data_IF_929892671845
#
_entry.id   IF_929892671845
#
_cell.length_a   1.000
_cell.length_b   1.000
_cell.length_c   1.000
_cell.angle_alpha   90.00
_cell.angle_beta   90.00
_cell.angle_gamma   90.00
#
_symmetry.space_group_name_H-M   'P 1'
#
loop_
_entity.id
_entity.type
_entity.pdbx_description
1 polymer ?
#
# COMPACT_ATOMS: atom_id res chain seq x y z
N UNK A 1 -95.76 -1.74 -23.77
CA UNK A 1 -95.48 -2.43 -25.04
C UNK A 1 -94.11 -2.10 -25.60
N UNK A 2 -93.15 -2.45 -25.09
CA UNK A 2 -91.95 -2.05 -25.82
C UNK A 2 -90.77 -3.04 -26.24
N UNK A 3 -90.85 -2.71 -27.69
CA UNK A 3 -89.77 -3.64 -28.39
C UNK A 3 -88.56 -2.72 -27.93
N UNK A 4 -87.69 -3.98 -27.94
CA UNK A 4 -86.25 -3.93 -27.64
C UNK A 4 -85.59 -4.03 -28.62
N UNK A 5 -84.66 -2.91 -29.45
CA UNK A 5 -83.84 -3.61 -30.13
C UNK A 5 -82.16 -3.15 -29.71
N UNK A 6 -81.88 -5.01 -30.19
CA UNK A 6 -80.30 -4.95 -29.58
C UNK A 6 -79.61 -4.91 -30.77
N UNK A 7 -78.38 -3.98 -29.81
CA UNK A 7 -77.43 -3.51 -31.46
C UNK A 7 -76.29 -4.13 -30.92
N UNK A 8 -75.83 -5.07 -31.21
CA UNK A 8 -74.83 -6.06 -31.24
C UNK A 8 -73.30 -5.26 -32.24
N UNK A 9 -72.56 -4.15 -31.54
CA UNK A 9 -70.94 -3.52 -31.94
C UNK A 9 -70.04 -4.35 -31.87
N UNK A 10 -69.61 -4.88 -32.85
CA UNK A 10 -68.01 -6.06 -33.25
C UNK A 10 -67.38 -4.94 -32.84
N UNK A 11 -66.57 -4.51 -31.58
CA UNK A 11 -65.03 -3.83 -31.90
C UNK A 11 -64.37 -4.52 -31.85
N UNK A 12 -63.94 -4.60 -33.42
CA UNK A 12 -62.30 -5.49 -33.70
C UNK A 12 -61.40 -4.83 -32.60
N UNK A 13 -60.72 -5.45 -31.70
CA UNK A 13 -59.28 -4.98 -30.87
C UNK A 13 -58.27 -5.35 -31.88
N UNK A 14 -57.83 -4.69 -32.27
CA UNK A 14 -56.06 -4.57 -33.49
C UNK A 14 -55.00 -4.44 -32.39
N UNK A 15 -55.09 -6.38 -31.77
CA UNK A 15 -53.63 -6.02 -30.72
C UNK A 15 -52.11 -5.49 -31.59
N UNK A 16 -51.91 -4.13 -31.32
CA UNK A 16 -50.41 -3.55 -31.61
C UNK A 16 -49.43 -4.19 -30.56
N UNK A 17 -48.50 -5.42 -30.89
CA UNK A 17 -47.55 -6.08 -30.35
C UNK A 17 -46.20 -5.04 -30.22
N UNK A 18 -46.31 -4.12 -29.71
CA UNK A 18 -44.88 -3.47 -29.62
C UNK A 18 -43.85 -4.14 -29.13
N UNK A 19 -42.94 -4.43 -29.79
CA UNK A 19 -41.83 -5.57 -29.17
C UNK A 19 -40.89 -4.80 -28.62
N UNK A 20 -41.01 -4.53 -27.33
CA UNK A 20 -40.07 -3.99 -26.61
C UNK A 20 -38.86 -4.46 -27.26
N UNK A 21 -38.11 -3.50 -27.83
CA UNK A 21 -36.31 -4.20 -27.98
C UNK A 21 -35.67 -3.81 -26.58
N UNK A 22 -35.64 -4.99 -26.43
CA UNK A 22 -34.56 -4.98 -24.65
C UNK A 22 -33.46 -4.52 -25.22
N UNK A 23 -32.79 -2.81 -24.95
CA UNK A 23 -31.79 -2.47 -25.07
C UNK A 23 -30.81 -3.14 -24.17
N UNK A 24 -29.75 -4.31 -24.27
CA UNK A 24 -29.06 -4.89 -23.75
C UNK A 24 -28.14 -4.01 -23.61
N UNK A 25 -28.26 -3.00 -22.15
CA UNK A 25 -26.82 -2.04 -21.71
C UNK A 25 -26.02 -3.59 -21.85
N UNK A 26 -24.74 -3.28 -22.74
CA UNK A 26 -23.55 -3.82 -22.68
C UNK A 26 -22.47 -3.43 -21.64
N UNK A 27 -22.92 -3.65 -20.53
CA UNK A 27 -22.30 -3.28 -19.23
C UNK A 27 -20.38 -3.06 -19.90
N UNK A 28 -19.71 -2.55 -20.27
CA UNK A 28 -18.41 -2.85 -20.68
C UNK A 28 -17.81 -2.51 -19.22
N UNK A 29 -17.89 -3.66 -19.15
CA UNK A 29 -16.53 -4.28 -17.80
C UNK A 29 -15.65 -3.42 -18.42
N UNK A 30 -15.05 -1.87 -17.24
CA UNK A 30 -14.10 -1.57 -17.43
C UNK A 30 -13.38 -2.29 -16.45
N UNK A 31 -12.31 -2.84 -17.42
CA UNK A 31 -10.89 -4.05 -16.62
C UNK A 31 -10.66 -3.41 -15.44
N UNK A 32 -10.99 -2.91 -14.68
CA UNK A 32 -10.54 -2.42 -13.24
C UNK A 32 -8.84 -3.04 -13.03
N UNK A 33 -7.92 -1.81 -13.41
CA UNK A 33 -6.43 -1.99 -13.48
C UNK A 33 -6.26 -2.93 -12.05
N UNK A 34 -5.76 -3.89 -11.90
CA UNK A 34 -5.12 -4.45 -10.54
C UNK A 34 -4.39 -3.43 -9.60
N UNK A 35 -4.59 -3.29 -8.31
CA UNK A 35 -4.27 -2.95 -7.51
C UNK A 35 -2.86 -2.47 -6.83
N UNK A 36 -2.25 -2.01 -7.53
CA UNK A 36 -0.92 -2.03 -6.87
C UNK A 36 -0.69 -1.03 -6.11
N UNK A 37 0.28 -1.91 -4.63
CA UNK A 37 0.31 -1.44 -3.70
C UNK A 37 2.56 -0.78 -3.27
N UNK A 38 2.86 0.65 -2.65
CA UNK A 38 3.79 0.90 -3.01
C UNK A 38 4.14 1.03 -1.35
N UNK A 39 5.58 0.70 -0.58
CA UNK A 39 5.95 1.66 0.51
C UNK A 39 6.54 2.26 0.52
N UNK A 40 6.68 3.19 1.18
CA UNK A 40 7.38 4.68 1.43
C UNK A 40 7.53 4.83 3.16
N UNK A 41 8.45 5.61 3.54
CA UNK A 41 9.17 5.93 4.67
C UNK A 41 9.09 7.64 4.71
N UNK A 42 7.77 8.26 5.09
CA UNK A 42 7.71 9.45 5.00
C UNK A 42 7.68 9.62 3.52
N UNK A 43 8.61 10.73 2.75
CA UNK A 43 8.38 10.66 1.26
C UNK A 43 9.28 9.92 0.66
N UNK A 44 10.11 8.98 1.49
CA UNK A 44 11.33 8.60 0.79
C UNK A 44 10.86 7.03 0.46
N UNK A 45 10.75 6.51 -1.23
CA UNK A 45 10.32 5.22 -1.54
C UNK A 45 11.85 4.20 -1.91
N UNK A 46 11.29 3.37 -2.43
CA UNK A 46 12.62 2.12 -2.68
C UNK A 46 13.55 3.14 -3.48
N UNK A 47 14.71 2.93 -3.32
CA UNK A 47 15.96 3.46 -3.64
C UNK A 47 17.78 4.14 -3.02
N UNK A 48 17.67 4.82 -3.52
CA UNK A 48 18.93 5.77 -2.63
C UNK A 48 18.38 6.88 -2.26
N UNK A 49 18.98 7.36 -0.96
CA UNK A 49 18.80 8.61 -0.15
C UNK A 49 19.66 8.61 0.62
N UNK A 50 19.98 10.51 0.92
CA UNK A 50 20.95 10.90 1.30
C UNK A 50 20.76 10.42 3.40
N UNK A 51 21.90 10.46 3.71
CA UNK A 51 21.90 10.10 4.79
C UNK A 51 21.44 10.87 5.70
N UNK A 52 21.38 12.09 5.97
CA UNK A 52 20.85 13.41 6.44
C UNK A 52 19.14 13.47 6.01
N UNK A 53 18.56 12.76 4.92
CA UNK A 53 17.38 12.89 4.58
C UNK A 53 16.90 11.59 4.94
N UNK A 54 17.35 10.72 5.48
CA UNK A 54 17.14 9.39 6.36
C UNK A 54 17.20 9.66 7.65
N UNK A 55 17.92 10.46 8.40
CA UNK A 55 17.88 11.23 9.66
C UNK A 55 16.70 12.14 9.84
N UNK A 56 16.43 12.99 8.47
CA UNK A 56 15.48 13.74 9.03
C UNK A 56 13.56 12.98 9.11
N UNK A 57 13.69 11.89 8.59
CA UNK A 57 12.26 11.28 8.00
C UNK A 57 12.47 9.98 9.47
N UNK A 58 13.41 9.63 10.38
CA UNK A 58 13.44 8.56 10.83
C UNK A 58 12.54 8.73 12.13
N UNK A 59 11.60 9.63 12.70
CA UNK A 59 10.31 9.89 13.18
C UNK A 59 8.75 9.26 12.56
N UNK A 60 9.53 9.35 11.07
CA UNK A 60 8.08 9.46 10.37
C UNK A 60 7.10 7.80 10.30
N UNK A 61 6.45 8.03 9.41
CA UNK A 61 4.81 6.90 9.66
C UNK A 61 6.12 5.83 8.20
N UNK A 62 6.26 4.63 8.34
CA UNK A 62 5.61 3.95 7.28
C UNK A 62 3.92 3.85 6.87
N UNK A 63 4.22 4.50 5.32
CA UNK A 63 2.92 4.73 4.48
C UNK A 63 2.87 3.70 3.24
N UNK A 64 1.42 2.92 3.20
CA UNK A 64 1.52 2.40 1.77
C UNK A 64 0.60 2.97 1.01
N UNK A 65 0.66 3.20 -0.85
CA UNK A 65 -0.01 3.71 -1.45
C UNK A 65 -0.63 2.93 -2.45
N UNK A 66 -1.18 2.98 -3.22
CA UNK A 66 -2.12 2.27 -4.52
C UNK A 66 -1.80 2.99 -5.29
N UNK A 67 -1.71 2.68 -6.68
CA UNK A 67 -1.72 3.26 -7.67
C UNK A 67 -2.86 4.25 -7.85
N UNK A 68 -3.76 4.50 -7.64
CA UNK A 68 -4.16 5.82 -7.27
C UNK A 68 -3.91 7.08 -6.50
N UNK A 69 -3.07 6.55 -5.49
CA UNK A 69 -2.26 7.29 -4.92
C UNK A 69 -3.08 7.42 -3.13
N UNK A 70 -3.80 6.70 -3.46
CA UNK A 70 -4.21 6.64 -1.25
C UNK A 70 -3.66 5.62 -0.64
N UNK A 71 -3.76 6.44 0.04
CA UNK A 71 -3.06 6.06 1.80
C UNK A 71 -3.41 4.85 2.46
N UNK A 72 -3.19 3.84 3.06
CA UNK A 72 -3.64 2.95 3.39
C UNK A 72 -2.60 3.11 5.05
N UNK A 73 -3.10 2.65 5.99
CA UNK A 73 -2.85 2.52 7.16
C UNK A 73 -1.99 1.18 7.80
N UNK A 74 -0.86 1.81 7.76
CA UNK A 74 0.45 0.42 8.02
C UNK A 74 0.00 -0.25 9.67
N UNK A 75 -0.24 -1.02 9.99
CA UNK A 75 -0.53 -2.08 11.15
C UNK A 75 0.58 -2.84 11.89
N UNK A 76 1.91 -2.43 10.86
CA UNK A 76 3.20 -3.24 11.36
C UNK A 76 4.02 -3.59 10.38
N UNK A 77 5.26 -3.80 10.84
CA UNK A 77 6.02 -4.06 9.86
C UNK A 77 7.46 -4.97 10.80
N UNK A 78 8.42 -5.48 9.80
CA UNK A 78 10.20 -5.87 10.28
C UNK A 78 10.73 -4.40 9.78
N UNK A 79 11.64 -4.27 10.79
CA UNK A 79 13.25 -3.59 9.75
C UNK A 79 14.52 -4.09 10.24
N UNK A 80 15.16 -4.46 9.04
CA UNK A 80 16.32 -4.97 8.64
C UNK A 80 17.42 -3.63 8.45
N UNK A 81 18.56 -3.21 9.79
CA UNK A 81 19.10 -2.42 9.39
C UNK A 81 20.44 -3.02 9.00
N UNK A 82 21.22 -2.63 8.38
CA UNK A 82 22.59 -2.87 8.07
C UNK A 82 23.42 -1.91 8.12
N UNK A 83 24.11 -1.83 8.88
CA UNK A 83 25.44 -0.89 8.78
C UNK A 83 26.71 -1.52 8.96
N UNK A 84 27.60 -0.51 8.40
CA UNK A 84 29.15 -0.78 8.68
C UNK A 84 29.51 -0.19 10.64
N UNK A 85 30.16 -1.00 11.62
CA UNK A 85 30.81 -0.70 12.75
C UNK A 85 32.22 -1.04 12.07
N UNK A 86 33.09 -0.33 13.30
CA UNK A 86 34.79 -0.72 12.91
C UNK A 86 34.98 -1.08 14.61
N UNK A 87 35.73 -2.09 14.45
CA UNK A 87 36.43 -2.72 16.04
C UNK A 87 37.76 -2.68 16.14
N UNK A 88 38.31 -2.45 17.16
CA UNK A 88 40.05 -2.71 17.45
C UNK A 88 40.09 -4.15 17.11
N UNK A 89 41.18 -4.73 16.28
CA UNK A 89 41.54 -6.39 16.31
C UNK A 89 42.27 -6.43 17.55
N UNK A 90 42.57 -6.78 18.71
CA UNK A 90 43.00 -6.90 20.02
C UNK A 90 44.15 -7.70 19.45
N UNK A 91 44.92 -8.68 18.22
CA UNK A 91 45.66 -9.32 18.01
C UNK A 91 46.91 -8.30 17.15
N UNK A 92 46.46 -7.40 16.33
CA UNK A 92 47.09 -6.69 15.29
C UNK A 92 46.97 -5.09 15.67
N UNK A 93 45.92 -5.03 16.41
CA UNK A 93 45.81 -3.21 16.52
C UNK A 93 45.51 -2.25 15.99
N UNK A 94 44.82 -3.03 14.87
CA UNK A 94 44.30 -2.40 14.07
C UNK A 94 42.80 -2.30 13.96
N UNK A 95 42.21 -0.59 13.17
CA UNK A 95 41.45 -0.74 13.29
C UNK A 95 40.60 -1.62 11.85
N UNK A 96 39.43 -2.73 12.19
CA UNK A 96 38.82 -3.43 10.98
C UNK A 96 37.37 -2.77 10.70
N UNK A 97 36.78 -2.97 9.94
CA UNK A 97 35.34 -2.80 9.42
C UNK A 97 34.60 -4.21 9.20
N UNK A 98 33.41 -4.22 10.22
CA UNK A 98 32.47 -4.98 10.06
C UNK A 98 31.34 -4.30 9.82
N UNK A 99 30.64 -5.74 9.19
CA UNK A 99 29.02 -5.48 8.80
C UNK A 99 28.04 -6.12 9.82
N UNK A 100 27.54 -4.71 10.54
CA UNK A 100 26.22 -5.87 11.47
C UNK A 100 25.29 -5.41 10.99
N UNK A 101 24.18 -6.11 11.29
CA UNK A 101 22.91 -6.17 11.25
C UNK A 101 22.09 -5.65 12.66
N UNK A 102 20.85 -5.14 12.57
CA UNK A 102 19.58 -4.69 13.82
C UNK A 102 18.56 -5.06 13.02
N UNK A 103 17.41 -6.17 13.39
CA UNK A 103 16.51 -6.48 13.42
C UNK A 103 15.71 -5.48 14.50
N UNK A 104 14.15 -5.62 14.05
CA UNK A 104 13.44 -4.66 15.04
C UNK A 104 11.93 -5.23 14.22
N UNK A 105 11.02 -5.86 15.32
CA UNK A 105 9.86 -6.10 14.89
C UNK A 105 8.76 -5.22 15.74
N UNK A 106 7.72 -4.83 14.47
CA UNK A 106 6.68 -3.85 15.27
C UNK A 106 5.37 -3.70 15.16
N UNK A 107 4.54 -3.80 15.85
CA UNK A 107 3.57 -4.60 15.94
C UNK A 107 2.54 -3.52 16.24
N UNK A 108 1.29 -3.22 15.47
CA UNK A 108 0.18 -2.34 16.01
C UNK A 108 0.44 -1.05 16.03
N UNK A 109 1.67 -0.22 14.69
CA UNK A 109 2.17 0.93 14.62
C UNK A 109 2.55 0.93 13.21
N UNK A 110 2.69 2.07 12.73
CA UNK A 110 3.50 2.62 11.58
C UNK A 110 4.64 3.38 11.94
N UNK A 111 5.14 3.07 12.78
CA UNK A 111 6.48 3.89 13.47
C UNK A 111 7.13 3.42 14.11
N UNK A 112 8.59 3.43 13.28
CA UNK A 112 9.52 2.80 14.29
C UNK A 112 9.63 3.68 16.48
N UNK A 113 9.91 2.52 16.82
CA UNK A 113 9.91 3.32 18.84
C UNK A 113 10.93 4.56 18.14
N UNK A 114 11.03 5.18 19.52
CA UNK A 114 11.83 6.34 20.08
C UNK A 114 13.19 5.98 19.76
N UNK A 115 13.88 5.16 20.25
CA UNK A 115 14.83 4.35 20.33
C UNK A 115 15.24 3.89 19.25
N UNK A 116 14.54 3.56 18.61
CA UNK A 116 15.18 3.23 16.86
C UNK A 116 15.39 4.52 16.25
N UNK A 117 14.47 5.14 16.15
CA UNK A 117 14.54 6.65 15.23
C UNK A 117 15.71 7.43 15.92
N UNK A 118 15.90 7.55 16.89
CA UNK A 118 16.79 8.14 17.58
C UNK A 118 18.43 7.48 17.05
N UNK A 119 18.46 6.00 17.56
CA UNK A 119 19.57 5.49 16.69
C UNK A 119 20.15 4.92 14.96
N UNK A 120 18.52 5.91 14.52
CA UNK A 120 19.06 5.76 13.42
C UNK A 120 19.34 6.88 12.97
N UNK A 121 18.89 8.27 13.39
CA UNK A 121 19.10 9.23 13.09
C UNK A 121 20.97 9.72 13.69
N UNK A 122 20.77 9.02 14.95
CA UNK A 122 22.46 9.42 15.37
C UNK A 122 23.57 8.96 14.57
N UNK A 123 23.06 7.35 13.80
CA UNK A 123 24.22 6.75 13.29
C UNK A 123 24.12 6.47 11.57
N UNK A 124 23.20 6.49 11.24
CA UNK A 124 22.91 6.19 9.88
C UNK A 124 23.96 7.49 8.85
N UNK A 125 24.81 6.28 7.85
CA UNK A 125 25.92 6.73 6.82
C UNK A 125 25.89 6.32 5.92
N UNK A 126 26.79 6.83 4.48
CA UNK A 126 26.48 6.14 3.47
C UNK A 126 26.95 5.04 2.92
N UNK A 127 26.72 4.14 2.83
CA UNK A 127 26.48 2.54 2.44
C UNK A 127 25.92 1.72 3.43
N UNK A 128 25.12 2.16 3.95
CA UNK A 128 23.81 1.78 5.15
C UNK A 128 22.91 1.29 4.19
N UNK A 129 21.93 -0.09 4.74
CA UNK A 129 20.93 -0.13 4.42
C UNK A 129 19.63 -0.46 4.99
N UNK A 130 18.86 0.26 4.80
CA UNK A 130 17.41 -0.07 5.64
C UNK A 130 16.59 -0.95 4.63
N UNK A 131 15.85 -1.50 5.34
CA UNK A 131 14.98 -2.79 4.52
C UNK A 131 13.74 -2.76 5.79
N UNK A 132 12.47 -2.48 4.74
CA UNK A 132 11.55 -2.66 5.80
C UNK A 132 10.58 -3.28 5.34
N UNK A 133 10.06 -5.02 5.84
CA UNK A 133 9.50 -6.11 4.92
C UNK A 133 8.46 -6.42 5.75
N UNK A 134 7.74 -7.58 5.42
CA UNK A 134 6.53 -7.69 6.29
C UNK A 134 5.49 -6.77 6.52
N UNK A 135 5.28 -5.92 5.72
CA UNK A 135 4.61 -4.30 5.89
C UNK A 135 3.36 -5.24 6.02
N UNK A 136 2.42 -4.46 7.03
CA UNK A 136 1.21 -4.97 6.76
C UNK A 136 0.44 -4.13 6.96
N UNK A 137 -0.73 -3.94 5.90
CA UNK A 137 -1.89 -2.97 6.02
C UNK A 137 -3.39 -3.44 6.10
N UNK A 138 -4.14 -2.61 6.25
CA UNK A 138 -5.68 -2.64 6.23
C UNK A 138 -6.49 -2.20 5.10
N UNK A 139 -6.45 -3.10 4.02
CA UNK A 139 -7.39 -2.28 2.69
C UNK A 139 -9.06 -1.89 3.28
N UNK A 140 -9.18 -1.82 1.99
CA UNK A 140 -10.41 -0.83 2.34
C UNK A 140 -11.82 -1.22 3.00
N UNK A 141 -11.47 -3.43 3.19
CA UNK A 141 -12.49 -3.72 3.64
C UNK A 141 -11.79 -4.23 5.04
N UNK A 142 -11.11 -3.59 5.68
CA UNK A 142 -10.75 -4.33 6.75
C UNK A 142 -9.71 -5.21 6.46
N UNK A 143 -9.69 -5.55 5.40
CA UNK A 143 -8.82 -6.89 5.30
C UNK A 143 -6.98 -6.85 5.81
N UNK A 144 -6.50 -7.57 6.22
CA UNK A 144 -5.05 -7.34 6.24
C UNK A 144 -4.35 -7.68 5.25
N UNK A 145 -3.01 -7.13 4.87
CA UNK A 145 -2.03 -8.12 3.36
C UNK A 145 -0.90 -6.89 3.75
N UNK A 146 -0.64 -7.56 3.08
CA UNK A 146 1.22 -7.80 2.76
C UNK A 146 1.39 -6.56 2.09
N UNK A 147 2.12 -5.03 2.05
CA UNK A 147 2.71 -4.82 1.35
C UNK A 147 3.95 -4.76 0.37
N UNK A 148 4.52 -4.47 -0.69
CA UNK A 148 6.04 -4.57 -0.96
C UNK A 148 7.00 -4.39 -0.23
N UNK A 149 7.81 -4.58 -0.12
CA UNK A 149 8.69 -4.58 0.93
C UNK A 149 9.54 -3.16 0.23
N UNK A 150 10.02 -2.38 0.97
CA UNK A 150 10.91 -1.43 0.94
C UNK A 150 12.32 -1.56 1.44
N UNK A 151 12.72 -0.94 0.60
CA UNK A 151 14.67 -1.05 0.11
C UNK A 151 15.18 -0.13 0.00
N UNK A 152 15.74 0.83 1.12
CA UNK A 152 16.53 2.00 0.77
C UNK A 152 18.20 1.61 0.95
N UNK A 153 19.30 2.32 0.61
CA UNK A 153 20.56 2.27 0.15
C UNK A 153 20.52 3.89 0.96
N UNK A 154 21.64 4.00 1.13
CA UNK A 154 22.11 5.49 2.36
C UNK A 154 23.39 6.00 1.19
N UNK A 155 23.24 7.14 0.96
CA UNK A 155 24.32 7.58 -0.10
C UNK A 155 24.42 9.10 0.78
#
# INVERSE_FOLDING_TARGET
MSKIVLSIVFSLVSCFSVAQSKKVKVDTLATAMPLTFTTYWGPVGTGNAPAAQIAAIAPAAILVKDNAGKLYPVNGFRINYKFKSTYRDDESGQTKSMQDLRVGDFNNTSQLSQVWAESIKDNVKPGDTILFNQVLFRNLKGKQQLAPALKIVVR
#
